data_IF_513140156301
#
_entry.id   IF_513140156301
#
_cell.length_a   1.000
_cell.length_b   1.000
_cell.length_c   1.000
_cell.angle_alpha   90.00
_cell.angle_beta   90.00
_cell.angle_gamma   90.00
#
_symmetry.space_group_name_H-M   'P 1'
#
loop_
_entity.id
_entity.type
_entity.pdbx_description
1 polymer ?
#
# COMPACT_ATOMS: atom_id res chain seq x y z
N UNK A 1 -55.03 -48.83 -42.33
CA UNK A 1 -55.05 -46.89 -41.78
C UNK A 1 -53.77 -47.25 -40.89
N UNK A 2 -52.60 -46.71 -41.63
CA UNK A 2 -51.33 -46.60 -40.49
C UNK A 2 -51.28 -45.47 -39.60
N UNK A 3 -51.17 -45.31 -39.15
CA UNK A 3 -50.35 -44.17 -38.19
C UNK A 3 -48.92 -44.58 -37.13
N UNK A 4 -48.15 -43.97 -37.35
CA UNK A 4 -46.64 -44.00 -36.52
C UNK A 4 -46.65 -42.66 -35.43
N UNK A 5 -45.99 -43.39 -34.25
CA UNK A 5 -45.45 -42.51 -33.37
C UNK A 5 -45.53 -40.76 -32.87
N UNK A 6 -45.60 -40.48 -31.79
CA UNK A 6 -44.37 -40.18 -31.29
C UNK A 6 -44.04 -39.94 -29.84
N UNK A 7 -42.99 -40.62 -29.15
CA UNK A 7 -42.02 -39.96 -27.93
C UNK A 7 -42.53 -38.87 -26.93
N UNK A 8 -42.30 -39.55 -26.15
CA UNK A 8 -41.75 -39.35 -24.36
C UNK A 8 -41.82 -37.65 -24.27
N UNK A 9 -42.31 -37.08 -23.40
CA UNK A 9 -42.43 -35.50 -22.63
C UNK A 9 -42.67 -36.29 -21.51
N UNK A 10 -41.87 -37.00 -20.93
CA UNK A 10 -41.45 -36.65 -19.34
C UNK A 10 -40.73 -35.84 -19.27
N UNK A 11 -41.07 -34.32 -18.72
CA UNK A 11 -40.38 -33.08 -18.99
C UNK A 11 -39.95 -33.20 -17.46
N UNK A 12 -38.95 -33.97 -16.61
CA UNK A 12 -38.10 -33.64 -15.69
C UNK A 12 -37.40 -32.12 -15.92
N UNK A 13 -37.75 -31.24 -15.70
CA UNK A 13 -37.18 -30.20 -15.45
C UNK A 13 -36.43 -30.42 -14.57
N UNK A 14 -34.96 -30.42 -14.56
CA UNK A 14 -33.97 -30.67 -14.00
C UNK A 14 -33.95 -29.64 -12.93
N UNK A 15 -34.08 -29.89 -11.81
CA UNK A 15 -33.43 -28.26 -11.16
C UNK A 15 -31.80 -28.21 -11.40
N UNK A 16 -31.74 -26.61 -12.16
CA UNK A 16 -30.22 -26.53 -12.48
C UNK A 16 -29.76 -26.71 -10.95
N UNK A 17 -28.59 -27.44 -10.57
CA UNK A 17 -27.75 -27.22 -9.29
C UNK A 17 -27.49 -25.88 -9.17
N UNK A 18 -27.93 -25.21 -8.02
CA UNK A 18 -27.02 -23.60 -7.82
C UNK A 18 -25.50 -23.90 -7.79
N UNK A 19 -25.05 -25.42 -7.92
CA UNK A 19 -23.24 -25.91 -7.45
C UNK A 19 -22.80 -25.64 -9.10
N UNK A 20 -23.40 -25.55 -9.59
CA UNK A 20 -22.93 -25.59 -11.53
C UNK A 20 -23.14 -24.29 -11.38
N UNK A 21 -23.64 -23.21 -11.46
CA UNK A 21 -22.58 -22.07 -11.02
C UNK A 21 -21.34 -21.36 -10.44
N UNK A 22 -21.14 -22.07 -9.60
CA UNK A 22 -19.66 -22.26 -9.12
C UNK A 22 -18.52 -22.77 -10.01
N UNK A 23 -17.91 -21.53 -10.27
CA UNK A 23 -16.35 -21.64 -10.21
C UNK A 23 -15.73 -22.55 -11.33
N UNK A 24 -16.16 -22.01 -12.55
CA UNK A 24 -15.03 -21.54 -13.73
C UNK A 24 -14.64 -20.77 -13.31
N UNK A 25 -13.45 -20.83 -12.62
CA UNK A 25 -12.43 -19.39 -12.61
C UNK A 25 -11.89 -18.75 -13.49
N UNK A 26 -12.32 -18.02 -14.18
CA UNK A 26 -11.89 -17.08 -15.16
C UNK A 26 -10.51 -16.68 -15.03
N UNK A 27 -9.58 -17.32 -15.66
CA UNK A 27 -8.09 -17.18 -15.10
C UNK A 27 -7.35 -16.21 -15.79
N UNK A 28 -7.74 -15.39 -17.10
CA UNK A 28 -7.46 -14.06 -17.17
C UNK A 28 -8.14 -12.89 -16.62
N UNK A 29 -9.13 -12.86 -15.76
CA UNK A 29 -9.60 -11.93 -14.72
C UNK A 29 -9.25 -12.41 -13.52
N UNK A 30 -8.73 -13.73 -13.05
CA UNK A 30 -8.02 -14.31 -11.69
C UNK A 30 -6.59 -12.94 -11.98
N UNK A 31 -5.91 -13.51 -12.71
CA UNK A 31 -4.47 -12.57 -13.06
C UNK A 31 -4.42 -11.38 -13.21
N UNK A 32 -5.63 -10.65 -13.85
CA UNK A 32 -5.62 -9.63 -14.14
C UNK A 32 -6.21 -8.56 -12.54
N UNK A 33 -6.74 -9.33 -11.57
CA UNK A 33 -7.12 -8.78 -10.22
C UNK A 33 -5.85 -8.79 -8.87
N UNK A 34 -4.97 -10.16 -9.58
CA UNK A 34 -3.88 -10.47 -8.70
C UNK A 34 -2.64 -9.63 -9.28
N UNK A 35 -2.54 -9.26 -10.53
CA UNK A 35 -1.45 -8.56 -11.07
C UNK A 35 -1.68 -6.72 -10.27
N UNK A 36 -2.92 -6.33 -10.83
CA UNK A 36 -3.38 -5.19 -10.39
C UNK A 36 -3.48 -5.04 -8.70
N UNK A 37 -3.60 -6.12 -7.79
CA UNK A 37 -3.64 -5.76 -6.36
C UNK A 37 -1.78 -6.37 -5.93
N UNK A 38 -0.90 -6.80 -6.80
CA UNK A 38 0.45 -6.15 -6.62
C UNK A 38 1.09 -5.35 -7.63
N UNK A 39 0.66 -5.10 -8.20
CA UNK A 39 1.12 -3.70 -8.86
C UNK A 39 0.96 -2.24 -7.92
N UNK A 40 -0.33 -2.25 -6.81
CA UNK A 40 -0.96 -1.43 -6.44
C UNK A 40 0.01 -1.63 -5.09
N UNK A 41 0.51 -2.63 -4.43
CA UNK A 41 1.55 -2.86 -3.10
C UNK A 41 2.72 -2.77 -3.34
N UNK A 42 3.19 -2.51 -4.90
CA UNK A 42 4.34 -2.44 -4.82
C UNK A 42 4.55 -1.07 -5.45
N UNK A 43 3.76 -0.53 -6.18
CA UNK A 43 3.70 1.05 -5.61
C UNK A 43 3.66 1.69 -4.14
N UNK A 44 2.54 1.14 -3.44
CA UNK A 44 2.68 1.31 -1.92
C UNK A 44 4.36 1.08 -1.65
N UNK A 45 4.77 0.24 -1.18
CA UNK A 45 5.44 -0.02 -1.13
C UNK A 45 7.25 0.90 -1.49
N UNK A 46 7.31 1.06 -2.69
CA UNK A 46 8.00 2.29 -3.25
C UNK A 46 7.95 3.27 -2.91
N UNK A 47 6.56 4.10 -2.74
CA UNK A 47 5.81 5.18 -2.36
C UNK A 47 6.29 4.97 -0.57
N UNK A 48 6.98 3.85 -0.02
CA UNK A 48 7.50 4.25 1.91
C UNK A 48 8.55 3.92 1.98
N UNK A 49 9.33 3.68 0.73
CA UNK A 49 10.67 3.67 0.73
C UNK A 49 11.21 4.75 0.46
N UNK A 50 10.40 5.75 -0.92
CA UNK A 50 10.88 7.31 -0.53
C UNK A 50 10.33 7.81 0.60
N UNK A 51 9.66 7.85 0.97
CA UNK A 51 9.18 8.70 2.23
C UNK A 51 10.12 8.86 3.20
N UNK A 52 10.50 7.01 3.63
CA UNK A 52 11.63 6.83 4.47
C UNK A 52 13.22 7.13 4.11
N UNK A 53 13.45 7.43 2.93
CA UNK A 53 14.65 8.02 2.38
C UNK A 53 14.55 9.29 2.23
N UNK A 54 13.86 10.38 2.16
CA UNK A 54 13.03 11.51 2.31
C UNK A 54 13.67 12.33 3.57
N UNK A 55 12.64 11.18 4.59
CA UNK A 55 12.88 11.63 5.61
C UNK A 55 14.41 11.45 6.89
N UNK A 56 14.93 10.34 5.74
CA UNK A 56 16.20 9.86 5.98
C UNK A 56 17.40 10.80 6.37
N UNK A 57 17.14 11.23 5.02
CA UNK A 57 18.23 12.44 4.29
C UNK A 57 18.06 13.93 4.98
N UNK A 58 16.83 13.99 5.44
CA UNK A 58 16.45 15.80 6.10
C UNK A 58 16.93 15.03 7.48
N UNK A 59 17.03 14.05 8.18
CA UNK A 59 17.50 13.70 9.44
C UNK A 59 19.19 13.86 9.92
N UNK A 60 19.57 13.16 8.46
CA UNK A 60 21.06 13.14 8.16
C UNK A 60 21.58 14.90 8.03
N UNK A 61 20.47 15.51 7.09
CA UNK A 61 21.15 16.60 6.46
C UNK A 61 20.95 17.62 7.98
N UNK A 62 19.73 17.50 9.14
CA UNK A 62 19.85 17.77 10.07
C UNK A 62 20.99 17.70 11.39
N UNK A 63 21.76 16.22 11.23
CA UNK A 63 22.35 15.72 12.52
C UNK A 63 24.00 16.64 11.89
N UNK A 64 24.11 16.30 10.76
CA UNK A 64 25.19 16.99 9.67
C UNK A 64 25.37 18.84 10.20
N UNK A 65 24.08 19.32 9.43
CA UNK A 65 24.70 20.30 10.37
C UNK A 65 24.75 20.76 11.41
N UNK A 66 23.83 20.03 12.78
CA UNK A 66 24.72 20.30 14.07
C UNK A 66 25.75 20.18 14.45
N UNK A 67 26.41 19.02 14.20
CA UNK A 67 28.02 18.24 13.94
C UNK A 67 28.75 19.57 13.50
N UNK A 68 28.65 19.93 12.43
CA UNK A 68 29.20 21.17 11.67
C UNK A 68 29.13 22.65 12.91
N UNK A 69 27.73 23.04 13.45
CA UNK A 69 27.95 24.36 13.95
C UNK A 69 28.52 23.65 15.59
N UNK A 70 28.24 22.52 15.89
CA UNK A 70 29.29 22.26 17.20
C UNK A 70 30.79 22.35 17.50
N UNK A 71 31.27 22.31 15.97
CA UNK A 71 32.51 22.41 15.71
C UNK A 71 33.28 23.67 15.64
N UNK A 72 32.33 24.66 15.27
CA UNK A 72 32.20 26.14 14.96
C UNK A 72 31.98 26.43 16.49
N UNK A 73 32.84 27.23 16.79
CA UNK A 73 32.72 27.72 17.97
C UNK A 73 31.96 29.16 18.45
N UNK A 74 31.23 29.01 17.60
CA UNK A 74 29.87 30.28 17.45
C UNK A 74 28.39 29.61 17.17
N UNK A 75 28.21 29.48 18.34
CA UNK A 75 26.97 28.77 18.72
C UNK A 75 25.66 29.88 18.69
N UNK A 76 24.97 30.21 17.83
CA UNK A 76 23.71 30.75 17.57
C UNK A 76 22.34 29.88 18.24
N UNK A 77 21.59 30.30 19.29
CA UNK A 77 20.62 29.10 19.72
C UNK A 77 19.50 28.89 18.59
N UNK A 78 19.01 30.27 17.99
CA UNK A 78 18.29 29.40 16.84
C UNK A 78 18.77 28.52 15.61
N UNK A 79 20.17 29.05 15.53
CA UNK A 79 20.62 27.89 14.28
C UNK A 79 20.38 26.28 14.90
N UNK A 80 21.14 25.72 16.44
CA UNK A 80 20.55 24.92 17.53
C UNK A 80 19.58 24.35 17.17
N UNK A 81 18.62 25.07 17.29
CA UNK A 81 17.01 24.98 17.41
C UNK A 81 16.94 24.44 15.88
N UNK A 82 17.42 25.69 15.10
CA UNK A 82 16.81 24.54 13.58
C UNK A 82 17.41 23.36 13.15
N UNK A 83 18.48 22.95 13.77
CA UNK A 83 19.21 21.58 13.22
C UNK A 83 18.31 20.42 14.34
N UNK A 84 17.89 20.41 15.40
CA UNK A 84 17.42 20.07 16.35
C UNK A 84 15.94 19.69 15.77
N UNK A 85 15.13 20.77 15.45
CA UNK A 85 13.89 20.40 14.65
C UNK A 85 14.17 19.96 13.42
N UNK A 86 14.91 20.08 12.09
CA UNK A 86 15.05 19.28 10.98
C UNK A 86 15.65 17.89 11.06
N UNK A 87 16.49 17.33 12.17
CA UNK A 87 16.50 15.85 12.65
C UNK A 87 15.05 15.59 13.08
N UNK A 88 14.75 16.37 14.24
CA UNK A 88 13.60 15.44 14.84
C UNK A 88 12.08 15.30 13.62
N UNK A 89 12.02 15.90 12.56
CA UNK A 89 11.19 16.10 11.61
C UNK A 89 11.59 14.83 10.66
N UNK A 90 12.73 14.78 10.45
CA UNK A 90 13.34 13.96 9.58
C UNK A 90 12.82 12.30 10.04
N UNK A 91 13.60 12.11 11.18
CA UNK A 91 12.65 11.10 12.27
C UNK A 91 11.52 11.00 12.51
N UNK A 92 10.57 11.72 12.71
CA UNK A 92 8.94 11.38 12.84
C UNK A 92 8.56 11.07 11.62
N UNK A 93 9.06 11.69 9.95
CA UNK A 93 8.58 11.34 9.03
C UNK A 93 8.96 9.85 8.56
N UNK A 94 10.56 9.19 9.01
CA UNK A 94 10.68 7.71 8.98
C UNK A 94 9.76 7.07 9.94
N UNK A 95 9.57 7.30 11.13
CA UNK A 95 8.97 6.78 12.16
C UNK A 95 7.17 6.31 11.57
N UNK A 96 6.81 7.55 11.23
CA UNK A 96 5.30 7.62 10.66
C UNK A 96 4.92 6.94 9.42
N UNK A 97 6.15 6.95 9.09
CA UNK A 97 6.17 6.16 7.47
C UNK A 97 6.16 4.50 7.45
N UNK A 98 7.03 4.00 8.57
CA UNK A 98 6.99 2.80 9.46
C UNK A 98 5.51 2.44 10.10
N UNK A 99 4.72 3.18 10.40
CA UNK A 99 3.80 3.10 11.49
C UNK A 99 3.99 2.88 12.66
N UNK A 100 5.07 2.84 13.01
CA UNK A 100 5.84 2.97 14.54
C UNK A 100 4.92 4.22 15.34
N UNK A 101 4.75 5.76 14.88
CA UNK A 101 3.99 6.61 14.87
C UNK A 101 2.77 7.03 14.50
N UNK A 102 1.89 7.37 14.97
CA UNK A 102 1.05 8.01 14.44
C UNK A 102 1.08 9.36 13.31
N UNK A 103 0.71 9.36 12.38
CA UNK A 103 0.35 10.13 11.31
C UNK A 103 -0.58 11.80 11.55
N UNK A 104 -0.01 12.73 11.55
CA UNK A 104 -0.89 13.99 11.70
C UNK A 104 -2.08 14.05 11.38
N UNK A 105 -2.13 13.49 9.87
CA UNK A 105 -3.07 13.39 8.92
C UNK A 105 -4.67 12.35 10.02
N UNK A 106 -3.71 11.82 10.63
CA UNK A 106 -5.30 10.37 10.97
C UNK A 106 -5.61 11.59 12.57
N UNK A 107 -5.21 12.77 13.09
CA UNK A 107 -5.61 13.08 14.03
C UNK A 107 -6.95 13.94 14.15
N UNK A 108 -7.58 14.19 12.82
CA UNK A 108 -8.74 15.07 12.37
C UNK A 108 -9.67 14.16 11.60
#
# INVERSE_FOLDING_TARGET
MPSESPRSDDDRSVPSDPTDAAAGIDQEALYGTVRRAVEDAILDAVGTMLAVAVGTAIGIAGASFLLRTATDSGLSVPVLAAGVWLTAIGFYVVASTLGVVQPVRDWF
#
